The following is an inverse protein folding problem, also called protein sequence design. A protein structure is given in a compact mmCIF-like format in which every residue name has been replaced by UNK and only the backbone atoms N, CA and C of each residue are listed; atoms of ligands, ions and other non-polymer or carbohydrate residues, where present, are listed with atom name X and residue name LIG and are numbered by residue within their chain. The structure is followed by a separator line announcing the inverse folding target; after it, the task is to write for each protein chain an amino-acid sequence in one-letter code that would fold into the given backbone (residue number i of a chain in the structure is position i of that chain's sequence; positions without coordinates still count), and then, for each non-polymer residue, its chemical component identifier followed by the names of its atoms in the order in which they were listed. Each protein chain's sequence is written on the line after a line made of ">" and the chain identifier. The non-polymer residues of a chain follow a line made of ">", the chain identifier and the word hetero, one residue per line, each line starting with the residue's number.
data_IF_208936546654
#
_entry.id   IF_208936546654
#
_cell.length_a   1.000
_cell.length_b   1.000
_cell.length_c   1.000
_cell.angle_alpha   90.00
_cell.angle_beta   90.00
_cell.angle_gamma   90.00
#
_symmetry.space_group_name_H-M   'P 1'
#
loop_
_entity.id
_entity.type
_entity.pdbx_description
1 polymer ?
#
# COMPACT_ATOMS: atom_id res chain seq x y z
N UNK A 1 10.14 10.41 -14.97
CA UNK A 1 8.87 9.23 -15.93
C UNK A 1 8.38 8.95 -14.77
N UNK A 2 7.24 8.17 -15.00
CA UNK A 2 6.56 7.28 -14.06
C UNK A 2 6.82 5.79 -14.05
N UNK A 3 7.17 5.58 -12.86
CA UNK A 3 7.66 3.74 -12.82
C UNK A 3 6.45 3.28 -12.75
N UNK A 4 5.04 4.09 -12.00
CA UNK A 4 3.95 3.13 -12.13
C UNK A 4 2.87 4.23 -12.09
N UNK A 5 2.01 3.69 -13.33
CA UNK A 5 0.38 4.49 -13.64
C UNK A 5 -0.37 3.38 -13.69
N UNK A 6 -1.73 3.80 -12.85
CA UNK A 6 -2.93 3.17 -12.94
C UNK A 6 -3.86 4.16 -13.09
N UNK A 7 -4.61 3.53 -14.23
CA UNK A 7 -5.87 4.25 -14.94
C UNK A 7 -7.10 3.75 -14.71
N UNK A 8 -7.97 4.26 -13.95
CA UNK A 8 -9.23 3.85 -14.29
C UNK A 8 -9.50 2.65 -13.08
N UNK A 9 -9.00 2.01 -12.33
CA UNK A 9 -8.72 0.44 -12.02
C UNK A 9 -10.20 0.31 -11.20
N UNK A 10 -10.61 -1.12 -11.54
CA UNK A 10 -11.86 -0.84 -11.03
C UNK A 10 -11.48 -2.73 -10.13
N UNK A 11 -11.70 -3.21 -9.34
CA UNK A 11 -11.50 -5.03 -8.52
C UNK A 11 -12.88 -5.10 -8.48
N UNK A 12 -13.55 -6.15 -8.61
CA UNK A 12 -14.79 -6.86 -7.72
C UNK A 12 -14.22 -7.95 -7.66
N UNK A 13 -15.16 -8.41 -6.42
CA UNK A 13 -15.23 -9.65 -5.54
C UNK A 13 -16.52 -10.59 -5.71
N UNK A 14 -16.38 -11.69 -6.35
CA UNK A 14 -18.03 -12.36 -6.63
C UNK A 14 -18.01 -13.09 -5.40
N UNK A 15 -19.38 -12.75 -4.57
CA UNK A 15 -19.94 -13.78 -3.48
C UNK A 15 -21.10 -14.29 -3.42
N UNK A 16 -21.66 -14.84 -3.08
CA UNK A 16 -23.06 -15.52 -2.81
C UNK A 16 -23.79 -14.37 -2.56
N UNK A 17 -23.93 -13.69 -2.00
CA UNK A 17 -24.34 -12.36 -1.96
C UNK A 17 -24.85 -11.34 -2.98
N UNK A 18 -23.66 -11.51 -3.90
CA UNK A 18 -23.34 -10.13 -4.60
C UNK A 18 -22.11 -10.14 -5.80
N UNK A 19 -21.75 -9.03 -6.26
CA UNK A 19 -20.27 -8.41 -6.37
C UNK A 19 -20.48 -7.32 -5.43
N UNK A 20 -18.85 -7.79 -4.88
CA UNK A 20 -18.16 -6.27 -3.81
C UNK A 20 -17.32 -5.69 -4.72
N UNK A 21 -17.40 -4.25 -4.71
CA UNK A 21 -16.63 -3.68 -5.22
C UNK A 21 -15.22 -3.09 -4.78
N UNK A 22 -14.34 -3.41 -4.34
CA UNK A 22 -13.39 -3.39 -3.50
C UNK A 22 -12.45 -2.47 -3.98
N UNK A 23 -12.12 -1.89 -5.28
CA UNK A 23 -11.52 -0.80 -6.01
C UNK A 23 -12.49 -0.47 -7.01
N UNK A 24 -12.96 1.13 -7.17
CA UNK A 24 -13.94 1.24 -8.05
C UNK A 24 -13.19 3.16 -8.45
N UNK A 25 -12.99 2.86 -10.13
CA UNK A 25 -12.05 4.05 -10.86
C UNK A 25 -10.87 4.77 -10.37
N UNK A 26 -9.71 3.72 -9.59
CA UNK A 26 -8.75 4.27 -8.82
C UNK A 26 -7.43 4.65 -9.56
N UNK A 27 -6.85 5.94 -9.74
CA UNK A 27 -5.80 6.17 -10.47
C UNK A 27 -4.86 6.67 -9.90
N UNK A 28 -3.94 6.30 -9.97
CA UNK A 28 -3.06 6.82 -9.25
C UNK A 28 -1.34 6.49 -10.10
N UNK A 29 -0.36 7.99 -10.16
CA UNK A 29 0.98 7.56 -10.46
C UNK A 29 1.76 7.25 -9.53
N UNK A 30 3.50 6.97 -10.05
CA UNK A 30 4.67 6.52 -8.61
C UNK A 30 5.72 6.96 -9.79
N UNK A 31 6.32 8.29 -9.57
CA UNK A 31 7.79 8.36 -10.00
C UNK A 31 9.35 7.77 -9.38
N UNK A 32 10.08 7.49 -10.03
CA UNK A 32 11.25 6.46 -9.73
C UNK A 32 11.63 7.24 -8.52
N UNK A 33 11.89 6.62 -7.34
CA UNK A 33 12.39 6.86 -6.14
C UNK A 33 11.45 7.58 -5.14
N UNK A 34 10.09 7.95 -5.73
CA UNK A 34 9.27 7.61 -5.11
C UNK A 34 8.57 7.60 -3.70
N UNK A 35 8.13 7.82 -2.24
CA UNK A 35 7.54 7.16 -1.40
C UNK A 35 5.65 7.87 -1.42
N UNK A 36 5.10 7.05 -1.99
CA UNK A 36 3.63 7.03 -1.93
C UNK A 36 2.45 6.50 -0.73
N UNK A 37 2.51 7.28 -0.29
CA UNK A 37 1.38 6.77 1.05
C UNK A 37 0.21 6.49 0.65
N UNK A 38 -0.51 5.11 0.85
CA UNK A 38 -1.86 4.89 0.44
C UNK A 38 -2.96 5.16 1.66
N UNK A 39 -3.55 6.10 2.41
CA UNK A 39 -3.81 6.09 3.85
C UNK A 39 -5.61 6.02 3.50
N UNK A 40 -6.08 5.47 4.79
CA UNK A 40 -7.55 5.28 4.73
C UNK A 40 -8.01 4.00 5.85
N UNK A 41 -9.22 4.01 6.27
CA UNK A 41 -9.83 2.66 7.53
C UNK A 41 -9.57 1.53 6.39
N UNK A 42 -9.76 0.68 7.02
CA UNK A 42 -9.89 -0.96 7.20
C UNK A 42 -11.40 -1.13 6.04
N UNK A 43 -11.03 -1.79 4.86
CA UNK A 43 -12.12 -1.88 4.32
C UNK A 43 -11.94 -0.91 3.16
N UNK A 44 -11.27 -0.12 3.22
CA UNK A 44 -11.43 1.05 1.94
C UNK A 44 -10.57 0.65 0.46
N UNK A 45 -10.10 -0.48 0.67
CA UNK A 45 -9.81 -0.97 -0.83
C UNK A 45 -7.91 -0.63 -0.83
N UNK A 46 -7.51 -0.55 0.05
CA UNK A 46 -5.91 0.18 -0.31
C UNK A 46 -4.91 -1.40 -0.52
N UNK A 47 -5.48 -2.33 0.00
CA UNK A 47 -4.53 -3.54 0.07
C UNK A 47 -4.78 -4.42 -1.44
N UNK A 48 -6.54 -4.42 -1.59
CA UNK A 48 -6.80 -5.25 -2.38
C UNK A 48 -6.77 -4.48 -4.25
N UNK A 49 -6.07 -2.92 -4.29
CA UNK A 49 -5.70 -2.34 -5.46
C UNK A 49 -4.28 -2.67 -5.57
N UNK A 50 -3.41 -2.96 -4.61
CA UNK A 50 -1.81 -3.49 -4.49
C UNK A 50 -1.81 -5.19 -4.85
N UNK A 51 -3.32 -5.75 -4.92
CA UNK A 51 -3.24 -7.52 -5.23
C UNK A 51 -3.39 -7.25 -6.64
N UNK A 52 -4.84 -5.99 -6.88
CA UNK A 52 -4.61 -6.01 -8.18
C UNK A 52 -3.46 -5.81 -8.86
N UNK A 53 -2.33 -5.16 -8.80
CA UNK A 53 -1.33 -4.55 -9.46
C UNK A 53 -0.10 -5.90 -9.44
N UNK A 54 -0.86 -6.41 -8.30
CA UNK A 54 0.62 -7.43 -8.12
C UNK A 54 -0.15 -8.78 -9.23
N UNK A 55 -1.16 -8.73 -9.01
CA UNK A 55 -1.85 -10.28 -10.04
C UNK A 55 -1.99 -11.33 -9.00
N UNK A 56 -2.27 -10.86 -7.49
CA UNK A 56 -2.36 -11.63 -6.27
C UNK A 56 -4.36 -11.57 -6.05
N UNK A 57 -4.86 -11.51 -6.65
CA UNK A 57 -6.08 -11.56 -6.34
C UNK A 57 -6.80 -13.08 -6.19
N UNK A 58 -7.65 -13.07 -5.32
CA UNK A 58 -8.30 -14.05 -4.31
C UNK A 58 -9.10 -14.82 -5.88
N UNK A 59 -9.66 -16.20 -5.82
CA UNK A 59 -10.12 -16.96 -7.01
C UNK A 59 -11.46 -16.20 -7.46
N UNK A 60 -12.10 -15.59 -6.23
CA UNK A 60 -13.36 -15.05 -6.74
C UNK A 60 -13.15 -13.57 -7.13
N UNK A 61 -12.25 -12.85 -7.39
CA UNK A 61 -11.51 -11.39 -7.42
C UNK A 61 -11.51 -11.41 -8.64
N UNK A 62 -11.71 -10.26 -9.25
CA UNK A 62 -10.92 -9.84 -10.65
C UNK A 62 -10.73 -8.49 -11.19
N UNK A 63 -10.37 -8.04 -11.72
CA UNK A 63 -9.90 -6.46 -12.72
C UNK A 63 -10.98 -6.11 -13.15
N UNK A 64 -12.32 -5.77 -13.49
CA UNK A 64 -12.97 -5.29 -14.55
C UNK A 64 -12.32 -4.08 -15.33
N UNK A 65 -11.62 -3.51 -15.05
CA UNK A 65 -11.33 -2.38 -15.97
C UNK A 65 -10.54 -1.50 -15.38
N UNK A 66 -9.58 -0.90 -16.36
CA UNK A 66 -8.55 -0.08 -16.15
C UNK A 66 -7.38 -0.52 -16.66
N UNK A 67 -6.22 0.22 -16.45
CA UNK A 67 -5.01 -0.16 -17.40
C UNK A 67 -3.97 0.01 -15.64
N UNK A 68 -3.07 -0.50 -15.88
CA UNK A 68 -1.68 -1.06 -15.26
C UNK A 68 -0.72 -1.29 -15.93
N UNK A 69 0.45 0.40 -15.94
CA UNK A 69 1.48 0.52 -16.58
C UNK A 69 2.48 0.49 -15.84
N UNK A 70 3.58 -0.75 -15.82
CA UNK A 70 4.90 -0.73 -15.18
C UNK A 70 6.02 -0.47 -15.45
N UNK A 71 7.02 0.08 -15.69
CA UNK A 71 8.09 0.50 -15.87
C UNK A 71 8.15 0.60 -17.17
N UNK A 72 7.24 1.07 -18.03
CA UNK A 72 7.01 1.60 -19.20
C UNK A 72 6.26 0.29 -19.94
N UNK A 73 5.69 -0.98 -18.93
CA UNK A 73 5.03 -1.98 -19.54
C UNK A 73 3.53 -2.05 -19.26
N UNK A 74 2.77 -2.67 -19.90
CA UNK A 74 1.25 -2.76 -19.82
C UNK A 74 0.86 -3.70 -19.28
N UNK A 75 1.31 -4.38 -17.77
CA UNK A 75 0.94 -5.39 -16.91
C UNK A 75 -0.81 -5.56 -16.88
N UNK A 76 -1.71 -5.10 -17.59
CA UNK A 76 -3.03 -4.87 -17.27
C UNK A 76 -3.72 -7.07 -17.43
N UNK A 77 -4.19 -7.69 -16.52
CA UNK A 77 -4.42 -8.89 -16.77
C UNK A 77 -5.44 -9.09 -18.45
N UNK A 78 -6.39 -7.85 -18.96
CA UNK A 78 -6.43 -7.83 -20.24
C UNK A 78 -5.99 -7.88 -21.27
N UNK A 79 -4.75 -7.70 -21.11
CA UNK A 79 -3.53 -7.87 -22.33
C UNK A 79 -3.28 -9.77 -22.47
N UNK A 80 -4.05 -10.25 -21.73
CA UNK A 80 -3.05 -11.77 -21.72
C UNK A 80 -4.75 -12.72 -21.95
N UNK A 81 -4.43 -13.73 -22.94
CA UNK A 81 -5.35 -14.84 -23.50
C UNK A 81 -6.04 -15.50 -22.47
N UNK A 82 -5.58 -15.47 -21.14
CA UNK A 82 -6.22 -16.36 -20.11
C UNK A 82 -5.15 -16.06 -18.99
N UNK A 83 -5.56 -16.38 -17.45
CA UNK A 83 -5.15 -16.59 -15.93
C UNK A 83 -3.71 -17.17 -15.81
N UNK A 84 -3.54 -17.86 -16.80
CA UNK A 84 -2.16 -19.04 -16.66
C UNK A 84 -1.13 -18.39 -17.38
N UNK A 85 -1.27 -18.03 -18.39
CA UNK A 85 -0.25 -16.83 -19.36
C UNK A 85 0.16 -15.45 -18.90
N UNK A 86 -0.94 -15.04 -17.78
CA UNK A 86 -0.94 -13.61 -17.14
C UNK A 86 -0.20 -13.92 -15.99
N UNK A 87 -0.13 -14.93 -15.09
CA UNK A 87 0.39 -15.88 -14.00
C UNK A 87 1.76 -15.89 -14.42
N UNK A 88 2.42 -16.69 -15.67
CA UNK A 88 3.35 -16.94 -16.56
C UNK A 88 4.46 -15.50 -16.28
N UNK A 89 3.62 -14.53 -16.71
CA UNK A 89 4.20 -13.12 -17.03
C UNK A 89 4.50 -12.83 -15.59
N UNK A 90 3.59 -12.09 -14.79
CA UNK A 90 3.64 -11.65 -13.45
C UNK A 90 4.71 -12.23 -12.62
N UNK A 91 5.15 -13.71 -12.66
CA UNK A 91 6.08 -14.43 -11.88
C UNK A 91 7.63 -13.76 -12.21
N UNK A 92 7.67 -12.91 -13.38
CA UNK A 92 8.62 -12.55 -13.81
C UNK A 92 9.59 -11.30 -13.23
N UNK A 93 8.26 -10.89 -12.54
CA UNK A 93 8.36 -9.00 -12.04
C UNK A 93 7.89 -9.37 -10.73
N UNK A 94 7.29 -10.26 -10.23
CA UNK A 94 7.04 -10.79 -8.43
C UNK A 94 8.05 -10.79 -8.47
N UNK A 95 8.96 -10.45 -6.95
CA UNK A 95 9.91 -10.73 -6.20
C UNK A 95 11.25 -10.65 -6.82
N UNK A 96 11.13 -9.50 -8.09
CA UNK A 96 12.37 -9.42 -8.69
C UNK A 96 11.85 -7.95 -9.20
N UNK A 97 11.75 -7.05 -10.06
CA UNK A 97 11.15 -5.78 -10.33
C UNK A 97 10.47 -5.31 -9.24
N UNK A 98 9.44 -5.91 -8.74
CA UNK A 98 8.47 -5.13 -8.01
C UNK A 98 7.68 -6.26 -6.55
N UNK A 99 8.43 -6.42 -5.57
CA UNK A 99 7.94 -6.87 -3.90
C UNK A 99 7.00 -6.21 -3.40
N UNK A 100 6.57 -7.25 -1.93
CA UNK A 100 5.39 -6.64 -1.56
C UNK A 100 6.51 -7.07 -0.32
N UNK A 101 5.98 -6.51 1.49
CA UNK A 101 5.99 -6.65 2.49
C UNK A 101 4.21 -7.13 2.99
N UNK A 102 3.97 -7.64 3.25
CA UNK A 102 2.67 -8.21 3.67
C UNK A 102 2.66 -7.69 5.19
N UNK A 103 1.09 -7.32 5.26
CA UNK A 103 0.90 -7.16 7.41
C UNK A 103 1.13 -7.70 8.48
N UNK A 104 1.02 -9.42 7.77
CA UNK A 104 1.10 -9.98 9.03
C UNK A 104 2.66 -10.86 9.15
N UNK A 105 3.50 -10.99 9.64
CA UNK A 105 5.09 -11.42 9.76
C UNK A 105 4.55 -12.80 10.24
N UNK A 106 3.79 -13.13 10.55
CA UNK A 106 3.94 -14.36 11.38
C UNK A 106 2.78 -15.73 10.25
N UNK A 107 2.29 -15.25 9.28
CA UNK A 107 1.57 -16.12 8.39
C UNK A 107 2.82 -15.96 6.96
N UNK A 108 3.07 -14.98 6.60
CA UNK A 108 4.01 -15.02 5.21
C UNK A 108 5.51 -15.86 5.45
N UNK A 109 6.08 -16.19 6.53
CA UNK A 109 7.00 -17.17 6.26
C UNK A 109 6.41 -18.39 6.85
N UNK A 110 7.15 -19.55 6.13
CA UNK A 110 7.02 -20.80 6.45
C UNK A 110 7.21 -21.17 7.18
N UNK A 111 6.82 -21.84 8.09
CA UNK A 111 7.32 -21.74 10.26
C UNK A 111 7.76 -23.58 9.86
N UNK A 112 8.00 -24.22 8.42
CA UNK A 112 8.45 -25.64 8.23
C UNK A 112 9.95 -25.73 7.76
N UNK A 113 10.49 -24.48 6.61
CA UNK A 113 11.28 -24.04 6.21
C UNK A 113 12.02 -23.33 6.60
N UNK A 114 13.86 -23.47 6.69
CA UNK A 114 14.48 -22.95 7.42
C UNK A 114 14.38 -21.46 6.52
N UNK A 115 15.24 -20.14 7.43
CA UNK A 115 15.04 -19.11 6.80
C UNK A 115 15.81 -18.92 5.72
N UNK A 116 17.04 -19.96 5.61
CA UNK A 116 18.00 -19.80 4.16
C UNK A 116 17.14 -19.95 3.07
N UNK A 117 16.36 -21.06 3.23
CA UNK A 117 15.52 -21.47 2.16
C UNK A 117 14.76 -20.27 1.56
N UNK A 118 13.78 -19.86 2.66
CA UNK A 118 13.17 -18.30 1.86
C UNK A 118 13.98 -17.10 1.25
N UNK A 119 15.13 -16.88 2.13
CA UNK A 119 15.86 -15.74 1.54
C UNK A 119 16.52 -16.25 -0.01
N UNK A 120 17.17 -17.70 0.37
CA UNK A 120 17.66 -17.48 -1.26
C UNK A 120 16.78 -17.80 -2.38
N UNK A 121 15.75 -17.74 -2.04
CA UNK A 121 14.62 -18.68 -3.24
C UNK A 121 14.29 -17.47 -4.15
N UNK A 122 14.12 -16.46 -3.72
CA UNK A 122 13.76 -15.07 -5.49
C UNK A 122 15.23 -15.09 -6.15
N UNK A 123 16.32 -14.85 -5.24
CA UNK A 123 17.29 -15.22 -5.80
C UNK A 123 17.90 -16.14 -6.89
N UNK A 124 17.77 -17.25 -5.84
CA UNK A 124 17.80 -19.07 -7.17
C UNK A 124 16.26 -18.77 -8.03
N UNK A 125 15.38 -18.08 -8.24
CA UNK A 125 14.16 -17.96 -9.35
C UNK A 125 14.25 -16.83 -10.32
N UNK A 126 15.42 -15.54 -9.68
CA UNK A 126 15.42 -14.55 -10.84
C UNK A 126 16.82 -14.24 -11.18
N UNK A 127 17.97 -14.78 -10.30
CA UNK A 127 19.56 -14.64 -10.77
C UNK A 127 19.97 -15.74 -11.32
N UNK A 128 21.22 -15.47 -12.32
CA UNK A 128 21.48 -16.59 -12.83
C UNK A 128 22.79 -16.90 -11.67
N UNK A 129 22.69 -17.25 -10.21
CA UNK A 129 23.96 -17.40 -9.59
C UNK A 129 24.00 -18.43 -8.75
N UNK A 130 24.96 -19.43 -7.80
CA UNK A 130 25.12 -20.62 -8.06
C UNK A 130 24.25 -20.06 -6.09
N UNK A 131 23.85 -21.47 -5.51
CA UNK A 131 23.40 -21.27 -4.18
C UNK A 131 24.38 -20.93 -3.37
N UNK A 132 25.84 -21.55 -3.39
CA UNK A 132 26.66 -20.65 -2.85
C UNK A 132 26.67 -19.02 -2.43
N UNK A 133 26.62 -18.73 -4.04
CA UNK A 133 26.64 -17.52 -4.02
C UNK A 133 25.10 -16.66 -3.81
N UNK A 134 24.58 -17.15 -3.55
CA UNK A 134 22.41 -17.11 -3.00
C UNK A 134 22.82 -16.88 -1.63
N UNK A 135 23.36 -17.35 -0.82
CA UNK A 135 23.44 -17.54 0.85
C UNK A 135 24.57 -16.79 1.18
N UNK A 136 25.58 -16.00 0.12
CA UNK A 136 26.64 -14.90 0.67
C UNK A 136 25.51 -13.52 0.83
N UNK A 137 24.49 -13.39 -0.45
CA UNK A 137 23.99 -12.29 -0.72
C UNK A 137 22.97 -12.39 0.82
N UNK A 138 22.36 -13.43 0.89
CA UNK A 138 21.71 -13.78 2.19
C UNK A 138 22.17 -13.11 3.31
N UNK A 139 23.33 -13.78 3.74
CA UNK A 139 24.22 -13.25 4.49
C UNK A 139 23.95 -11.86 4.96
N UNK A 140 24.60 -11.47 3.73
CA UNK A 140 24.73 -9.34 3.77
C UNK A 140 23.22 -8.96 4.15
N UNK A 141 22.06 -9.49 3.37
CA UNK A 141 20.81 -8.88 3.90
C UNK A 141 20.45 -9.40 5.12
N UNK A 142 20.80 -10.19 5.51
CA UNK A 142 20.24 -10.52 6.97
C UNK A 142 21.13 -9.39 8.29
N UNK A 143 23.33 -9.28 7.60
CA UNK A 143 23.48 -8.34 8.37
C UNK A 143 22.76 -6.73 8.02
N UNK A 144 22.48 -6.47 6.92
CA UNK A 144 21.98 -5.14 6.89
C UNK A 144 20.51 -4.77 7.49
N UNK A 145 19.48 -5.93 7.40
CA UNK A 145 18.60 -5.58 8.02
C UNK A 145 18.69 -5.82 9.83
N UNK A 146 19.81 -5.83 10.52
CA UNK A 146 20.61 -6.08 11.66
C UNK A 146 19.76 -7.24 12.36
N UNK A 147 20.00 -8.28 11.61
CA UNK A 147 20.00 -9.78 12.20
C UNK A 147 21.17 -10.41 13.25
N UNK A 148 21.17 -10.03 14.36
CA UNK A 148 22.26 -10.71 15.09
C UNK A 148 23.05 -12.01 14.74
N UNK A 149 24.21 -12.54 14.77
CA UNK A 149 24.74 -13.57 14.24
C UNK A 149 24.31 -14.56 12.90
N UNK A 150 24.46 -13.58 11.80
CA UNK A 150 23.43 -14.33 10.49
C UNK A 150 24.21 -15.56 10.35
N UNK A 151 24.97 -15.73 10.35
CA UNK A 151 25.68 -17.44 10.00
C UNK A 151 25.30 -17.84 10.97
N UNK A 152 25.05 -17.95 12.23
CA UNK A 152 24.04 -19.18 13.11
C UNK A 152 22.39 -19.31 12.55
N UNK A 153 21.92 -17.84 12.46
CA UNK A 153 20.41 -17.42 12.29
C UNK A 153 20.16 -17.70 11.11
N UNK A 154 20.75 -17.99 10.11
CA UNK A 154 20.41 -18.03 8.79
C UNK A 154 19.54 -19.78 8.60
N UNK A 155 20.63 -21.11 9.60
CA UNK A 155 20.46 -21.95 9.15
C UNK A 155 18.83 -22.61 10.49
N UNK A 156 18.27 -21.57 11.37
CA UNK A 156 16.90 -21.36 12.11
C UNK A 156 16.01 -21.84 11.38
N UNK A 157 15.29 -22.11 11.82
CA UNK A 157 13.19 -22.06 11.65
C UNK A 157 12.86 -20.45 11.80
N UNK A 158 11.90 -19.95 11.32
CA UNK A 158 10.61 -18.42 11.77
C UNK A 158 10.62 -18.95 13.23
N UNK A 159 10.31 -19.83 13.21
CA UNK A 159 9.36 -19.82 15.04
C UNK A 159 10.43 -19.58 16.58
N UNK A 160 11.88 -19.66 16.24
CA UNK A 160 13.05 -19.16 16.09
C UNK A 160 13.15 -18.00 16.54
N UNK A 161 12.66 -17.19 15.74
CA UNK A 161 13.21 -15.49 15.96
C UNK A 161 11.70 -14.97 16.41
N UNK A 162 12.38 -13.74 17.11
CA UNK A 162 11.13 -12.68 17.80
C UNK A 162 10.10 -12.13 16.43
N UNK A 163 9.14 -11.48 17.07
CA UNK A 163 8.16 -10.95 16.09
C UNK A 163 8.81 -9.62 14.91
N UNK A 164 9.92 -8.63 15.84
CA UNK A 164 10.78 -7.75 15.44
C UNK A 164 11.43 -8.24 13.83
N UNK A 165 12.41 -9.77 14.31
CA UNK A 165 13.16 -10.49 13.95
C UNK A 165 12.42 -11.09 12.49
N UNK A 166 11.58 -11.24 12.66
CA UNK A 166 11.08 -12.22 11.17
C UNK A 166 10.35 -11.01 10.13
N UNK A 167 10.00 -9.79 11.17
CA UNK A 167 9.80 -8.83 10.31
C UNK A 167 10.88 -8.00 9.18
N UNK A 168 12.07 -8.44 9.98
CA UNK A 168 13.49 -8.33 9.35
C UNK A 168 13.42 -8.81 8.15
N UNK A 169 13.26 -10.48 8.54
CA UNK A 169 13.73 -11.54 7.66
C UNK A 169 12.96 -11.31 5.97
N UNK A 170 11.55 -10.50 6.35
CA UNK A 170 10.63 -10.77 5.47
C UNK A 170 10.73 -9.64 4.55
N UNK A 171 11.82 -8.18 5.33
CA UNK A 171 12.54 -6.95 4.70
C UNK A 171 13.27 -7.74 4.13
N UNK A 172 14.76 -8.54 4.37
CA UNK A 172 15.45 -8.74 3.81
C UNK A 172 15.22 -9.56 2.73
N UNK A 173 14.22 -10.76 1.93
CA UNK A 173 13.45 -11.24 1.20
C UNK A 173 13.02 -10.26 0.23
N UNK A 174 11.45 -9.34 0.75
CA UNK A 174 11.89 -8.38 -0.35
C UNK A 174 12.54 -7.53 -1.13
N UNK A 175 13.80 -7.38 -0.41
CA UNK A 175 15.35 -6.82 -1.16
C UNK A 175 16.22 -7.86 -1.92
N UNK A 176 15.74 -9.05 -1.71
CA UNK A 176 16.75 -9.74 -2.24
C UNK A 176 17.36 -9.71 -3.79
N UNK A 177 16.48 -9.34 -4.51
CA UNK A 177 16.33 -9.05 -6.18
C UNK A 177 16.52 -7.67 -6.26
N UNK A 178 16.80 -6.81 -5.40
CA UNK A 178 16.82 -5.16 -5.51
C UNK A 178 15.92 -4.80 -6.33
N UNK A 179 14.57 -4.34 -6.02
CA UNK A 179 13.50 -4.45 -6.69
C UNK A 179 13.45 -2.83 -6.65
N UNK A 180 12.61 -2.37 -8.18
CA UNK A 180 12.47 -0.91 -8.15
C UNK A 180 11.27 -0.74 -7.54
N UNK A 181 10.15 -1.13 -6.85
CA UNK A 181 9.27 -1.33 -6.34
C UNK A 181 8.85 -2.20 -5.24
N UNK A 182 9.14 -1.64 -4.13
CA UNK A 182 8.52 -2.19 -2.63
C UNK A 182 7.06 -2.03 -2.32
N UNK A 183 5.79 -2.62 -1.94
CA UNK A 183 4.75 -2.35 -1.56
C UNK A 183 4.69 -2.28 -0.22
N UNK A 184 4.84 -2.17 0.79
CA UNK A 184 4.90 -2.23 2.08
C UNK A 184 3.16 -1.74 2.62
N UNK A 185 2.91 -3.21 2.88
CA UNK A 185 1.28 -3.21 3.25
C UNK A 185 1.26 -3.80 4.71
N UNK A 186 0.91 -2.56 5.59
CA UNK A 186 1.27 -2.09 6.94
C UNK A 186 2.22 -3.15 7.61
N UNK A 187 2.88 -2.48 7.44
CA UNK A 187 4.96 -3.34 7.71
C UNK A 187 5.04 -3.45 8.94
N UNK A 188 4.20 -2.26 9.74
CA UNK A 188 4.83 -2.35 11.46
C UNK A 188 3.22 -2.96 12.27
N UNK A 189 2.21 -3.52 11.74
CA UNK A 189 1.48 -3.77 12.09
C UNK A 189 1.53 -5.16 13.22
N UNK A 190 1.14 -5.14 14.16
CA UNK A 190 1.25 -6.23 15.63
C UNK A 190 2.91 -6.29 16.13
N UNK A 191 3.10 -4.93 16.04
CA UNK A 191 4.99 -4.54 16.30
C UNK A 191 4.54 -4.02 17.50
N UNK A 192 5.30 -3.83 18.57
CA UNK A 192 5.60 -3.01 19.76
C UNK A 192 6.31 -1.62 19.11
N UNK A 193 5.74 -0.14 19.64
CA UNK A 193 6.65 0.84 19.16
C UNK A 193 7.75 1.36 18.87
N UNK A 194 8.59 0.46 19.80
CA UNK A 194 10.36 0.41 19.37
C UNK A 194 10.87 -0.27 18.51
N UNK A 195 9.92 -0.89 18.15
CA UNK A 195 10.37 -2.31 16.87
C UNK A 195 9.77 -1.37 16.06
N UNK A 196 8.55 -0.73 15.84
CA UNK A 196 7.56 -0.17 14.92
C UNK A 196 8.62 0.93 14.01
N UNK A 197 9.08 2.00 15.18
CA UNK A 197 10.32 3.34 14.72
C UNK A 197 11.40 2.35 14.16
N UNK A 198 12.59 1.22 14.44
CA UNK A 198 13.43 0.55 13.92
C UNK A 198 13.02 -0.16 12.35
N UNK A 199 11.73 -0.27 12.78
CA UNK A 199 11.23 -1.20 10.79
C UNK A 199 11.47 0.21 9.71
N UNK A 200 11.00 1.25 10.20
CA UNK A 200 10.62 2.37 9.29
C UNK A 200 11.41 3.14 9.32
N UNK A 201 12.63 2.99 9.87
CA UNK A 201 13.96 3.67 9.62
C UNK A 201 14.77 2.56 8.71
N UNK A 202 14.75 1.37 9.07
CA UNK A 202 15.30 0.52 7.77
C UNK A 202 14.95 0.39 6.76
N UNK A 203 13.60 0.45 6.65
CA UNK A 203 12.87 0.70 4.95
C UNK A 203 13.44 1.87 4.57
N UNK A 204 13.31 3.13 5.27
CA UNK A 204 13.71 4.45 4.64
C UNK A 204 15.43 4.61 4.07
N UNK A 205 16.22 3.98 4.93
CA UNK A 205 17.73 3.18 5.01
C UNK A 205 18.33 2.78 3.65
N UNK A 206 17.47 1.49 3.54
CA UNK A 206 17.31 0.73 2.18
C UNK A 206 16.59 1.46 0.87
N UNK A 207 16.04 2.13 1.33
CA UNK A 207 14.69 3.14 -0.29
C UNK A 207 16.70 4.03 -0.54
N UNK A 208 16.65 4.51 0.18
CA UNK A 208 17.83 5.16 -0.24
C UNK A 208 19.22 4.90 -0.62
N UNK A 209 19.52 3.58 -0.21
CA UNK A 209 20.42 2.96 -1.03
C UNK A 209 20.64 1.76 -1.62
N UNK A 210 19.43 1.76 -2.45
CA UNK A 210 18.72 0.97 -3.68
C UNK A 210 17.83 1.67 -4.64
N UNK A 211 17.49 2.95 -4.82
CA UNK A 211 17.06 3.72 -5.32
C UNK A 211 15.42 3.22 -5.52
N UNK A 212 14.92 2.46 -4.83
CA UNK A 212 13.66 1.93 -5.07
C UNK A 212 12.68 2.89 -4.65
N UNK A 213 11.29 2.84 -5.26
CA UNK A 213 10.83 3.20 -5.12
C UNK A 213 9.64 2.50 -3.99
N UNK A 214 8.74 3.76 -3.00
CA UNK A 214 7.58 2.74 -2.38
C UNK A 214 6.41 3.29 -2.34
N UNK A 215 5.42 2.19 -2.10
CA UNK A 215 4.15 2.09 -1.91
C UNK A 215 3.69 1.87 -0.58
N UNK A 216 3.36 2.63 0.21
CA UNK A 216 3.52 2.49 1.74
C UNK A 216 1.47 2.62 2.04
N UNK A 217 1.45 1.66 2.17
CA UNK A 217 -0.19 1.05 2.90
C UNK A 217 0.19 1.51 4.49
N UNK A 218 -0.80 2.04 5.00
CA UNK A 218 -1.32 2.59 6.82
C UNK A 218 -2.04 3.02 6.58
N UNK A 219 -2.31 3.19 7.75
CA UNK A 219 -3.76 4.19 8.67
C UNK A 219 -3.18 5.06 9.68
N UNK A 220 -1.74 4.55 9.91
CA UNK A 220 -0.75 5.61 10.82
C UNK A 220 -0.52 6.92 10.13
N UNK A 221 -1.08 7.91 10.60
CA UNK A 221 -0.79 9.80 9.96
C UNK A 221 0.76 9.73 10.29
N UNK A 222 1.25 9.34 11.45
CA UNK A 222 2.66 9.71 11.69
C UNK A 222 3.96 8.70 11.07
N UNK A 223 3.34 7.95 10.76
CA UNK A 223 4.50 7.51 9.74
C UNK A 223 4.49 7.70 8.10
N UNK A 224 3.03 7.98 7.12
CA UNK A 224 2.95 9.23 6.73
C UNK A 224 3.77 10.40 6.47
N UNK A 225 3.64 11.37 7.59
CA UNK A 225 4.71 12.23 7.44
C UNK A 225 5.85 13.01 7.55
N UNK A 226 6.29 11.03 8.24
CA UNK A 226 7.89 10.82 8.28
C UNK A 226 8.14 10.82 6.59
N UNK A 227 7.79 9.93 6.29
CA UNK A 227 8.13 8.82 5.19
C UNK A 227 7.85 9.34 3.92
N UNK A 228 6.71 9.65 3.39
CA UNK A 228 6.09 9.84 2.01
C UNK A 228 6.42 11.11 1.71
N UNK A 229 6.52 11.16 0.23
CA UNK A 229 6.77 11.97 -0.41
C UNK A 229 5.38 13.23 -0.85
N UNK A 230 4.33 11.87 -1.31
CA UNK A 230 3.06 12.03 -1.55
C UNK A 230 1.62 11.29 -0.82
N UNK A 231 0.58 12.03 -0.97
CA UNK A 231 -0.27 10.78 -0.13
C UNK A 231 -1.47 10.88 -1.26
N UNK A 232 -1.97 9.69 -0.84
CA UNK A 232 -3.18 9.07 -1.70
C UNK A 232 -4.18 8.28 -0.14
N UNK A 233 -5.35 9.44 -0.31
CA UNK A 233 -6.36 9.24 0.53
C UNK A 233 -7.34 8.48 0.39
N UNK A 234 -7.39 7.32 0.64
CA UNK A 234 -8.66 6.34 0.01
C UNK A 234 -9.45 5.67 1.05
N UNK A 235 -10.99 5.75 0.51
CA UNK A 235 -12.43 5.67 1.14
C UNK A 235 -13.65 5.11 0.12
N UNK A 236 -13.88 3.64 0.90
CA UNK A 236 -14.75 3.29 -0.14
C UNK A 236 -14.73 2.82 -1.57
N UNK A 237 -13.62 2.44 -1.90
CA UNK A 237 -12.96 1.68 -2.83
C UNK A 237 -12.43 2.69 -3.84
N UNK A 238 -12.64 4.60 -3.48
CA UNK A 238 -11.92 5.24 -4.27
C UNK A 238 -10.83 6.18 -3.57
N UNK A 239 -9.86 6.74 -4.30
CA UNK A 239 -9.23 8.09 -4.30
C UNK A 239 -10.19 9.19 -3.76
N UNK A 240 -10.08 9.93 -2.91
CA UNK A 240 -11.07 10.77 -2.54
C UNK A 240 -10.27 12.12 -2.48
N UNK A 241 -8.88 12.44 -2.29
CA UNK A 241 -7.71 13.02 -2.46
C UNK A 241 -6.31 12.82 -2.22
N UNK A 242 -5.57 13.39 -3.35
CA UNK A 242 -4.27 13.31 -3.16
C UNK A 242 -3.31 14.00 -2.98
N UNK A 243 -2.35 14.50 -2.42
CA UNK A 243 -1.24 15.68 -2.48
C UNK A 243 0.25 15.44 -1.83
N UNK A 244 0.67 16.03 -1.69
CA UNK A 244 1.95 15.94 -1.56
C UNK A 244 1.84 15.88 0.24
N UNK A 245 2.61 15.19 1.67
CA UNK A 245 2.59 15.30 2.66
C UNK A 245 1.70 16.68 3.29
N UNK A 246 2.55 17.72 2.88
CA UNK A 246 2.42 19.00 3.23
C UNK A 246 0.96 20.01 2.81
N UNK A 247 0.37 19.52 1.43
CA UNK A 247 -0.94 19.71 1.37
C UNK A 247 -1.88 18.87 1.69
N UNK A 248 -1.68 17.70 2.12
CA UNK A 248 -2.83 16.86 2.94
C UNK A 248 -2.83 17.15 4.43
N UNK A 249 -1.37 17.77 4.85
CA UNK A 249 -1.20 17.55 6.69
C UNK A 249 -2.11 19.01 7.26
N UNK A 250 -1.69 20.48 6.23
CA UNK A 250 -1.53 21.59 6.53
C UNK A 250 -2.77 22.22 5.66
N UNK A 251 -3.11 21.62 4.41
CA UNK A 251 -4.17 21.81 3.22
C UNK A 251 -5.22 21.04 3.13
N UNK A 252 -5.61 20.12 3.70
CA UNK A 252 -6.73 18.89 3.22
C UNK A 252 -8.17 19.52 2.82
N UNK A 253 -8.67 19.13 1.74
CA UNK A 253 -9.77 19.77 0.67
C UNK A 253 -11.07 18.47 1.44
N UNK A 254 -10.69 17.44 1.61
CA UNK A 254 -12.08 16.79 1.70
C UNK A 254 -12.51 16.51 3.30
N UNK A 255 -13.83 16.59 3.65
CA UNK A 255 -14.40 16.14 4.77
C UNK A 255 -13.74 15.01 5.53
N UNK A 256 -13.86 13.67 5.08
CA UNK A 256 -12.74 12.69 5.55
C UNK A 256 -11.20 13.09 5.82
N UNK A 257 -10.44 13.40 4.87
CA UNK A 257 -8.87 13.96 5.26
C UNK A 257 -8.86 14.65 6.63
N UNK A 258 -9.60 15.83 6.55
CA UNK A 258 -9.84 16.38 8.08
C UNK A 258 -10.46 15.78 8.97
N UNK A 259 -11.60 15.05 8.74
CA UNK A 259 -11.95 13.99 9.98
C UNK A 259 -10.98 12.80 10.27
N UNK A 260 -9.72 12.00 9.54
CA UNK A 260 -8.34 11.65 9.83
C UNK A 260 -7.80 12.00 10.54
N UNK A 261 -7.23 13.75 9.97
CA UNK A 261 -6.50 14.13 10.92
C UNK A 261 -6.63 14.52 12.09
N UNK A 262 -8.05 15.28 12.63
CA UNK A 262 -8.52 15.24 13.88
C UNK A 262 -8.79 14.17 14.94
N UNK A 263 -8.45 12.96 13.95
CA UNK A 263 -8.03 11.91 15.17
C UNK A 263 -6.77 11.34 15.42
N UNK A 264 -5.57 12.70 15.07
CA UNK A 264 -4.34 12.48 15.57
C UNK A 264 -3.83 13.33 16.57
N UNK A 265 -3.66 12.62 17.76
CA UNK A 265 -3.29 13.50 19.19
C UNK A 265 -2.03 14.18 18.39
N UNK A 266 -2.02 15.78 18.91
CA UNK A 266 -0.46 16.66 18.67
C UNK A 266 -0.32 17.05 20.24
N UNK A 267 1.23 16.15 19.82
CA UNK A 267 1.85 15.98 21.23
C UNK A 267 1.95 17.36 21.83
N UNK A 268 1.80 18.16 20.88
CA UNK A 268 2.38 19.91 21.48
C UNK A 268 0.74 20.91 21.97
N UNK A 269 -0.40 20.49 22.19
CA UNK A 269 -1.52 20.80 22.52
C UNK A 269 -1.96 20.50 23.86
N UNK A 270 -1.49 21.20 24.72
CA UNK A 270 -1.44 21.16 26.25
C UNK A 270 -3.32 21.39 26.52
N UNK A 271 -3.64 21.42 26.16
CA UNK A 271 -5.61 21.37 26.38
C UNK A 271 -5.57 19.56 25.74
N UNK A 272 -6.17 19.50 26.49
CA UNK A 272 -7.35 17.68 26.63
C UNK A 272 -8.17 18.33 25.63
N UNK A 273 -7.59 18.07 24.08
CA UNK A 273 -8.51 17.91 23.61
C UNK A 273 -8.99 16.44 22.59
N UNK A 274 -10.20 16.21 23.11
CA UNK A 274 -11.16 15.74 22.87
C UNK A 274 -11.01 14.91 21.59
N UNK A 275 -10.19 13.65 21.35
CA UNK A 275 -10.29 13.14 19.81
C UNK A 275 -12.04 12.77 19.11
N UNK A 276 -11.90 13.89 18.34
CA UNK A 276 -13.28 13.47 17.23
C UNK A 276 -13.16 12.25 16.63
N UNK A 277 -13.76 11.33 16.71
CA UNK A 277 -13.85 10.18 16.31
C UNK A 277 -14.92 10.38 14.73
N UNK A 278 -14.13 9.67 13.53
CA UNK A 278 -15.52 10.01 12.19
C UNK A 278 -16.79 9.40 12.62
N UNK A 279 -18.23 10.32 13.28
CA UNK A 279 -19.12 8.66 13.27
C UNK A 279 -19.73 7.83 12.30
N UNK A 280 -20.14 6.87 12.37
CA UNK A 280 -20.76 6.05 11.86
C UNK A 280 -20.38 4.77 11.09
N UNK A 281 -20.22 4.20 10.25
CA UNK A 281 -19.41 2.94 9.86
C UNK A 281 -19.29 3.21 8.06
N UNK A 282 -17.98 2.92 7.49
CA UNK A 282 -17.90 2.69 6.30
C UNK A 282 -18.80 1.84 5.70
N UNK A 283 -19.39 2.50 4.09
CA UNK A 283 -20.09 2.23 3.17
C UNK A 283 -20.10 0.52 3.05
N UNK A 284 -21.56 -0.08 2.72
CA UNK A 284 -21.49 -1.47 2.00
C UNK A 284 -20.93 -1.58 0.78
N UNK A 285 -19.81 -2.47 0.86
CA UNK A 285 -19.26 -2.70 -1.22
C UNK A 285 -19.58 -3.84 -2.00
N UNK A 286 -20.64 -3.80 -1.41
CA UNK A 286 -21.55 -5.04 -2.35
C UNK A 286 -22.85 -3.91 -2.96
N UNK A 287 -23.61 -2.51 -2.02
CA UNK A 287 -23.88 -2.04 -3.08
C UNK A 287 -23.80 -0.45 -2.67
N UNK A 288 -22.72 -0.15 -3.13
CA UNK A 288 -21.70 1.46 -2.97
C UNK A 288 -22.68 2.28 -3.39
N UNK A 289 -22.41 4.02 -2.72
CA UNK A 289 -23.35 5.04 -2.96
C UNK A 289 -23.04 5.04 -4.28
N UNK A 290 -23.94 5.62 -5.05
CA UNK A 290 -23.90 6.01 -6.71
C UNK A 290 -22.87 7.36 -6.69
N UNK A 291 -22.94 8.34 -5.32
CA UNK A 291 -22.11 9.52 -5.41
C UNK A 291 -20.92 9.91 -4.29
N UNK A 292 -20.80 10.38 -3.53
CA UNK A 292 -19.31 10.67 -2.73
C UNK A 292 -19.43 9.23 -1.59
N UNK A 293 -19.00 8.17 -2.03
CA UNK A 293 -19.28 7.24 -0.88
C UNK A 293 -18.57 7.74 0.73
N UNK A 294 -18.51 8.81 0.71
CA UNK A 294 -18.32 9.46 2.60
C UNK A 294 -19.71 10.45 2.94
N UNK A 295 -20.58 10.48 2.16
CA UNK A 295 -22.12 11.15 2.14
C UNK A 295 -22.78 10.93 3.34
N UNK A 296 -23.14 9.40 3.85
CA UNK A 296 -23.26 9.13 5.29
C UNK A 296 -22.69 9.30 6.41
N UNK A 297 -21.66 9.79 6.50
CA UNK A 297 -20.86 10.19 7.38
C UNK A 297 -20.03 11.72 7.00
N UNK A 298 -20.90 12.53 6.38
CA UNK A 298 -20.16 13.94 6.16
C UNK A 298 -21.23 14.76 6.88
N UNK A 299 -20.72 15.35 7.70
CA UNK A 299 -21.26 17.00 8.09
C UNK A 299 -21.82 17.54 7.40
N UNK A 300 -20.77 17.87 6.44
CA UNK A 300 -21.09 18.73 5.51
C UNK A 300 -21.83 18.29 3.86
N UNK A 301 -22.30 17.34 4.03
CA UNK A 301 -23.29 16.87 2.88
C UNK A 301 -24.21 17.25 2.31
N UNK A 302 -23.83 17.35 0.93
CA UNK A 302 -25.21 17.98 0.17
C UNK A 302 -25.88 17.15 -0.73
N UNK A 303 -27.42 17.26 -0.89
CA UNK A 303 -28.16 16.14 -1.84
C UNK A 303 -27.29 15.71 -2.69
N UNK A 304 -26.48 16.65 -3.45
CA UNK A 304 -25.66 16.21 -4.72
C UNK A 304 -24.67 15.34 -4.12
N UNK A 305 -24.24 15.17 -3.34
CA UNK A 305 -23.39 14.10 -2.76
C UNK A 305 -24.21 12.37 -3.14
N UNK A 306 -24.87 12.75 -2.71
CA UNK A 306 -25.83 10.91 -2.74
C UNK A 306 -26.14 10.34 -3.85
N UNK A 307 -26.42 11.26 -5.28
CA UNK A 307 -26.67 11.01 -6.53
C UNK A 307 -25.27 10.65 -7.77
N UNK A 308 -24.37 11.68 -7.22
CA UNK A 308 -22.96 12.20 -8.19
C UNK A 308 -21.87 12.42 -7.22
N UNK A 309 -21.12 11.04 -8.22
CA UNK A 309 -19.65 11.38 -7.73
C UNK A 309 -19.19 12.74 -8.22
N UNK A 310 -18.59 13.55 -7.31
CA UNK A 310 -17.91 14.63 -7.23
C UNK A 310 -16.60 14.29 -8.67
N UNK A 311 -16.62 15.53 -9.22
CA UNK A 311 -15.59 15.38 -10.43
C UNK A 311 -14.24 15.66 -9.53
N UNK A 312 -13.04 15.67 -10.26
CA UNK A 312 -11.91 15.58 -10.01
C UNK A 312 -11.47 17.37 -9.93
N UNK A 313 -11.40 18.12 -8.58
CA UNK A 313 -11.04 19.64 -8.36
C UNK A 313 -9.43 19.25 -7.82
N UNK A 314 -8.59 20.32 -9.41
CA UNK A 314 -7.17 20.59 -9.04
C UNK A 314 -6.83 21.84 -8.67
N UNK A 315 -6.05 21.84 -7.36
CA UNK A 315 -5.70 22.44 -6.74
C UNK A 315 -4.18 23.27 -6.24
N UNK A 316 -3.45 22.27 -7.45
CA UNK A 316 -2.29 22.17 -7.58
C UNK A 316 -1.72 20.96 -8.58
N UNK A 317 -0.86 20.91 -9.37
CA UNK A 317 -0.40 19.72 -9.72
C UNK A 317 -0.07 18.49 -9.12
N UNK A 318 0.12 18.61 -7.59
CA UNK A 318 -0.33 17.32 -6.87
C UNK A 318 -0.97 17.45 -6.27
N UNK A 319 -2.26 18.53 -5.86
CA UNK A 319 -3.22 18.24 -4.42
C UNK A 319 -4.52 18.28 -5.83
N UNK A 320 -5.09 17.41 -6.12
CA UNK A 320 -6.24 16.76 -6.25
C UNK A 320 -7.39 16.42 -5.22
N UNK A 321 -8.79 16.59 -5.16
CA UNK A 321 -9.66 16.07 -4.61
C UNK A 321 -10.85 15.82 -5.34
N UNK A 322 -12.04 14.65 -4.74
CA UNK A 322 -12.92 14.81 -5.10
C UNK A 322 -14.14 14.99 -3.75
N UNK A 323 -14.65 16.67 -3.84
CA UNK A 323 -15.41 16.93 -3.29
C UNK A 323 -16.30 18.06 -3.86
N UNK A 324 -17.73 17.77 -3.69
CA UNK A 324 -18.48 19.00 -4.08
C UNK A 324 -18.30 20.28 -3.06
N UNK A 325 -17.51 20.26 -2.30
CA UNK A 325 -17.27 21.77 -2.01
C UNK A 325 -16.64 22.57 -2.07
N UNK A 326 -15.89 21.99 -3.03
CA UNK A 326 -14.57 22.79 -3.69
C UNK A 326 -15.30 22.39 -5.45
N UNK A 327 -16.12 22.43 -5.55
CA UNK A 327 -17.24 23.05 -6.80
C UNK A 327 -16.90 24.49 -6.92
N UNK A 328 -16.80 25.02 -7.99
CA UNK A 328 -17.42 25.90 -8.55
C UNK A 328 -18.08 27.00 -7.74
N UNK A 329 -19.48 26.13 -8.24
CA UNK A 329 -20.89 26.21 -8.28
C UNK A 329 -21.41 26.01 -6.45
N UNK A 330 -20.27 25.63 -5.67
CA UNK A 330 -20.95 24.87 -4.57
C UNK A 330 -21.14 26.65 -3.88
N UNK A 331 -22.58 26.49 -3.68
CA UNK A 331 -22.78 28.12 -2.64
C UNK A 331 -22.37 28.30 -1.65
N UNK A 332 -21.47 29.32 -1.14
CA UNK A 332 -20.60 29.16 0.06
C UNK A 332 -22.27 29.97 1.01
#
# INVERSE_FOLDING_TARGET
>A
MALLEIKNLSTEFKTEQGSVQAVRDVSLSLKEGEVLGIVGESGSGKSQTMFSLMGLLADNGRVTEGTITFDGQDISPKNFKNKREYDKFMRKIRGNTMTMIFQDPMTFLNQVLKVETQLIEPLMNHKDISKTEARKIALELMRKVGIPSPEKRINQYPFEFSGGMRQRIIIAIALACNPKLIIADEPTTALDVTIQAQVLELIDSLREESDSSIIMITHDLGVVAKLCDRVAIMYGGKIVETGTDDEIFYSPKHPYTLGLLSCVANPEDDDEEVLHPIPGSPPDLLDPPKGCPFVDRCEKAMRICKDHMPELTEFSPTHQCRCWLNHEKAVK
#
